data_IF_936255027106
#
_entry.id   IF_936255027106
#
_cell.length_a   1.000
_cell.length_b   1.000
_cell.length_c   1.000
_cell.angle_alpha   90.00
_cell.angle_beta   90.00
_cell.angle_gamma   90.00
#
_symmetry.space_group_name_H-M   'P 1'
#
loop_
_entity.id
_entity.type
_entity.pdbx_description
1 polymer ?
#
# COMPACT_ATOMS: atom_id res chain seq x y z
N UNK A 1 25.55 28.46 1.09
CA UNK A 1 25.39 27.32 1.02
C UNK A 1 23.68 26.78 0.54
N UNK A 2 22.76 28.07 1.01
CA UNK A 2 21.55 27.46 1.01
C UNK A 2 21.02 27.65 -1.12
N UNK A 3 21.91 28.36 -1.24
CA UNK A 3 22.10 28.20 -2.91
C UNK A 3 22.73 26.72 -3.27
N UNK A 4 23.21 25.82 -2.94
CA UNK A 4 23.54 24.82 -2.90
C UNK A 4 22.64 23.96 -3.10
N UNK A 5 21.53 23.83 -2.05
CA UNK A 5 20.69 23.31 -1.64
C UNK A 5 19.06 23.86 -2.93
N UNK A 6 19.13 25.20 -3.34
CA UNK A 6 17.98 25.66 -3.62
C UNK A 6 18.87 25.14 -5.31
N UNK A 7 19.83 24.49 -5.29
CA UNK A 7 19.96 23.92 -6.94
C UNK A 7 19.67 22.41 -7.27
N UNK A 8 19.22 21.79 -5.83
CA UNK A 8 18.89 20.56 -6.16
C UNK A 8 17.51 20.53 -6.28
N UNK A 9 16.57 19.64 -7.50
CA UNK A 9 15.05 20.17 -7.82
C UNK A 9 14.35 19.01 -5.90
N UNK A 10 13.66 19.96 -6.02
CA UNK A 10 12.48 19.53 -4.96
C UNK A 10 12.24 18.18 -5.47
N UNK A 11 12.18 17.50 -6.69
CA UNK A 11 11.67 16.39 -7.27
C UNK A 11 12.39 15.74 -6.07
N UNK A 12 14.06 16.09 -6.53
CA UNK A 12 15.32 15.08 -6.58
C UNK A 12 14.92 14.85 -4.60
N UNK A 13 14.75 15.44 -4.02
CA UNK A 13 14.55 15.49 -2.41
C UNK A 13 13.68 14.58 -1.89
N UNK A 14 12.62 14.95 -3.00
CA UNK A 14 11.19 13.67 -2.67
C UNK A 14 11.43 12.37 -3.02
N UNK A 15 12.01 12.08 -3.86
CA UNK A 15 12.69 10.85 -4.70
C UNK A 15 13.91 10.63 -3.26
N UNK A 16 14.42 11.10 -3.17
CA UNK A 16 15.47 11.00 -1.86
C UNK A 16 14.88 10.14 -0.37
N UNK A 17 13.80 11.19 -0.44
CA UNK A 17 12.48 10.62 0.65
C UNK A 17 12.49 9.47 0.50
N UNK A 18 11.36 9.19 -0.18
CA UNK A 18 10.52 8.00 -0.04
C UNK A 18 11.81 6.65 -0.68
N UNK A 19 12.81 6.86 -1.12
CA UNK A 19 13.77 5.92 -1.26
C UNK A 19 14.40 5.20 0.38
N UNK A 20 14.42 6.27 1.18
CA UNK A 20 14.73 5.95 2.63
C UNK A 20 13.53 5.15 3.03
N UNK A 21 12.21 5.88 2.80
CA UNK A 21 11.25 4.92 3.53
C UNK A 21 10.73 4.12 2.84
N UNK A 22 11.34 3.33 1.41
CA UNK A 22 11.26 2.34 0.88
C UNK A 22 12.18 1.07 1.42
N UNK A 23 12.88 1.81 2.04
CA UNK A 23 14.14 0.93 2.66
C UNK A 23 13.84 0.39 3.82
N UNK A 24 12.80 1.35 4.26
CA UNK A 24 12.54 1.07 6.29
C UNK A 24 11.22 0.14 5.62
N UNK A 25 10.90 0.15 4.91
CA UNK A 25 9.67 -0.57 4.39
C UNK A 25 9.92 -2.02 4.36
N UNK A 26 10.99 -2.12 4.06
CA UNK A 26 11.88 -3.85 3.38
C UNK A 26 11.75 -4.15 5.47
N UNK A 27 12.41 -3.16 5.66
CA UNK A 27 13.12 -3.71 7.70
C UNK A 27 11.35 -4.41 8.00
N UNK A 28 10.80 -3.52 7.89
CA UNK A 28 9.46 -3.71 8.81
C UNK A 28 8.74 -4.57 8.34
N UNK A 29 8.54 -5.06 7.40
CA UNK A 29 7.49 -6.07 6.68
C UNK A 29 8.77 -7.25 6.89
N UNK A 30 9.83 -7.44 6.93
CA UNK A 30 11.24 -9.15 7.43
C UNK A 30 10.22 -9.18 8.53
N UNK A 31 9.72 -7.86 9.50
CA UNK A 31 9.61 -8.05 10.81
C UNK A 31 8.74 -8.46 11.41
N UNK A 32 7.69 -8.91 10.08
CA UNK A 32 6.22 -8.42 9.96
C UNK A 32 5.51 -7.58 11.00
N UNK A 33 6.54 -6.59 10.89
CA UNK A 33 5.77 -4.86 11.64
C UNK A 33 4.54 -4.64 10.84
N UNK A 34 3.39 -5.04 10.52
CA UNK A 34 2.48 -4.59 9.75
C UNK A 34 1.96 -2.90 9.96
N UNK A 35 1.96 -2.56 11.12
CA UNK A 35 1.16 -1.24 12.00
C UNK A 35 2.72 -0.51 11.16
N UNK A 36 3.72 -0.31 11.44
CA UNK A 36 4.81 0.29 10.94
C UNK A 36 4.90 0.66 9.61
N UNK A 37 4.62 -0.53 8.53
CA UNK A 37 4.39 -0.66 7.54
C UNK A 37 3.42 -0.27 7.11
N UNK A 38 2.35 0.03 7.59
CA UNK A 38 1.09 1.19 6.81
C UNK A 38 1.57 2.85 7.22
N UNK A 39 2.28 2.81 8.04
CA UNK A 39 2.72 4.29 8.57
C UNK A 39 3.00 4.40 7.87
N UNK A 40 4.15 4.06 7.00
CA UNK A 40 5.60 4.25 6.12
C UNK A 40 4.70 4.41 4.99
N UNK A 41 3.84 3.33 4.69
CA UNK A 41 3.10 3.92 3.08
C UNK A 41 2.57 4.90 2.83
N UNK A 42 1.94 5.29 4.22
CA UNK A 42 1.06 6.66 4.08
C UNK A 42 2.19 7.87 3.79
N UNK A 43 3.03 7.84 4.29
CA UNK A 43 4.38 8.93 4.28
C UNK A 43 4.39 8.50 2.92
N UNK A 44 5.13 7.41 2.11
CA UNK A 44 5.27 7.35 0.78
C UNK A 44 3.93 8.32 0.29
N UNK A 45 2.94 7.75 0.13
CA UNK A 45 1.50 8.12 -0.75
C UNK A 45 1.87 9.91 -0.77
N UNK A 46 2.05 10.56 0.73
CA UNK A 46 1.72 11.63 0.62
C UNK A 46 2.70 12.30 -0.25
N UNK A 47 4.03 11.58 -0.09
CA UNK A 47 5.43 12.50 -0.87
C UNK A 47 5.09 12.64 -2.39
N UNK A 48 4.42 10.86 -2.97
CA UNK A 48 4.04 10.52 -4.01
C UNK A 48 3.07 11.30 -4.86
N UNK A 49 2.12 12.35 -3.51
CA UNK A 49 0.89 13.02 -3.86
C UNK A 49 1.52 14.35 -4.38
N UNK A 50 2.59 14.62 -3.86
CA UNK A 50 3.58 15.94 -3.80
C UNK A 50 4.23 16.23 -5.42
N UNK A 51 5.00 14.79 -5.24
CA UNK A 51 5.69 15.16 -6.97
C UNK A 51 4.18 14.84 -7.81
N UNK A 52 2.97 14.75 -7.70
CA UNK A 52 2.27 14.64 -8.87
C UNK A 52 1.59 15.91 -8.38
N UNK A 53 1.17 16.40 -8.01
CA UNK A 53 1.06 17.79 -7.78
C UNK A 53 2.28 18.97 -8.37
N UNK A 54 3.25 18.88 -8.04
CA UNK A 54 4.35 19.54 -8.64
C UNK A 54 4.06 19.66 -10.02
N UNK A 55 3.69 19.04 -10.81
CA UNK A 55 3.75 19.43 -12.25
C UNK A 55 4.92 18.16 -12.83
N UNK A 56 5.28 18.21 -13.89
CA UNK A 56 6.62 17.93 -15.09
C UNK A 56 7.14 18.89 -15.03
N UNK A 57 6.94 20.17 -14.80
CA UNK A 57 8.28 21.38 -15.17
C UNK A 57 9.55 21.11 -14.30
N UNK A 58 9.74 20.76 -13.79
CA UNK A 58 11.19 20.16 -13.16
C UNK A 58 11.66 19.56 -13.51
N UNK A 59 11.21 18.11 -14.13
CA UNK A 59 11.40 17.27 -15.08
C UNK A 59 12.15 17.84 -16.24
N UNK A 60 11.81 18.80 -16.32
CA UNK A 60 12.50 19.76 -17.91
C UNK A 60 13.89 20.38 -17.17
N UNK A 61 13.91 20.89 -16.12
CA UNK A 61 15.33 21.48 -15.70
C UNK A 61 16.14 20.84 -15.20
N UNK A 62 15.86 19.44 -14.89
CA UNK A 62 16.94 18.54 -14.61
C UNK A 62 18.28 18.47 -16.00
N UNK A 63 19.78 18.31 -15.14
CA UNK A 63 20.62 17.84 -15.85
C UNK A 63 20.67 16.42 -16.26
N UNK A 64 21.67 16.21 -16.71
CA UNK A 64 22.04 14.96 -17.03
C UNK A 64 22.04 14.07 -15.92
N UNK A 65 22.98 14.85 -14.76
CA UNK A 65 23.50 14.12 -13.93
C UNK A 65 22.35 14.06 -12.70
N UNK A 66 21.73 15.03 -13.00
CA UNK A 66 19.99 14.84 -11.81
C UNK A 66 19.41 14.08 -12.21
N UNK A 67 19.29 13.71 -13.88
CA UNK A 67 17.90 12.83 -13.69
C UNK A 67 18.41 11.46 -14.02
N UNK A 68 20.33 11.27 -13.92
CA UNK A 68 20.46 9.60 -13.77
C UNK A 68 20.02 8.96 -12.25
N UNK A 69 20.81 10.41 -11.09
CA UNK A 69 20.36 10.26 -10.15
C UNK A 69 18.72 9.44 -9.98
N UNK A 70 17.98 10.37 -10.19
CA UNK A 70 16.45 10.36 -10.24
C UNK A 70 16.33 8.54 -10.67
N UNK A 71 16.65 8.35 -12.17
CA UNK A 71 16.74 6.96 -12.71
C UNK A 71 16.98 6.24 -11.54
N UNK A 72 18.50 5.96 -10.91
CA UNK A 72 18.67 5.48 -10.22
C UNK A 72 17.85 5.01 -9.06
N UNK A 73 17.66 6.19 -8.41
CA UNK A 73 16.48 6.47 -6.83
C UNK A 73 15.21 5.48 -7.14
N UNK A 74 14.52 5.80 -8.67
CA UNK A 74 13.31 5.82 -8.97
C UNK A 74 13.89 3.67 -9.29
N UNK A 75 14.96 3.16 -9.11
CA UNK A 75 15.24 1.56 -9.66
C UNK A 75 15.36 1.23 -8.20
N UNK A 76 15.86 1.99 -6.99
CA UNK A 76 16.00 1.49 -6.21
C UNK A 76 14.71 1.41 -5.34
N UNK A 77 13.84 2.11 -5.31
CA UNK A 77 12.61 2.21 -4.86
C UNK A 77 11.84 1.06 -5.34
N UNK A 78 11.69 1.10 -6.68
CA UNK A 78 11.21 -0.22 -7.30
C UNK A 78 11.47 -1.50 -6.49
N UNK A 79 12.66 -1.77 -6.42
CA UNK A 79 13.34 -2.93 -5.84
C UNK A 79 12.81 -3.17 -4.13
N UNK A 80 13.01 -1.62 -3.57
CA UNK A 80 12.40 -2.12 -2.45
C UNK A 80 10.57 -2.61 -2.67
N UNK A 81 10.12 -2.28 -2.98
CA UNK A 81 8.81 -1.83 -3.75
C UNK A 81 8.15 -3.64 -3.66
N UNK A 82 9.44 -4.22 -4.50
CA UNK A 82 9.25 -5.67 -5.14
C UNK A 82 9.17 -6.50 -3.63
N UNK A 83 10.73 -5.86 -2.97
CA UNK A 83 10.89 -7.21 -1.57
C UNK A 83 9.82 -6.72 -0.64
N UNK A 84 9.47 -5.68 -0.59
CA UNK A 84 8.33 -5.27 0.65
C UNK A 84 7.12 -6.58 -0.20
N UNK A 85 6.43 -6.25 -1.50
CA UNK A 85 5.46 -7.08 -2.34
C UNK A 85 6.01 -8.32 -1.60
N UNK A 86 6.78 -9.18 -1.59
CA UNK A 86 7.04 -10.64 -1.23
C UNK A 86 6.69 -10.61 -0.16
N UNK A 87 6.92 -10.04 0.72
CA UNK A 87 6.63 -10.42 2.44
C UNK A 87 5.24 -10.31 2.47
N UNK A 88 4.33 -9.23 1.71
CA UNK A 88 3.14 -8.87 1.99
C UNK A 88 2.10 -10.00 1.14
N UNK A 89 2.50 -9.59 0.56
CA UNK A 89 1.52 -11.09 -0.60
C UNK A 89 0.94 -12.41 -0.28
N UNK A 90 1.84 -12.84 0.87
CA UNK A 90 1.36 -14.53 1.52
C UNK A 90 0.52 -13.82 2.55
N UNK A 91 0.64 -12.77 3.11
CA UNK A 91 0.07 -12.73 4.14
C UNK A 91 -1.88 -11.87 3.51
N UNK A 92 -1.38 -11.08 2.20
CA UNK A 92 -2.85 -10.67 1.89
C UNK A 92 -3.85 -11.56 1.57
N UNK A 93 -2.51 -12.66 0.71
CA UNK A 93 -3.40 -13.87 0.28
C UNK A 93 -3.87 -15.03 1.43
N UNK A 94 -3.65 -14.69 2.76
CA UNK A 94 -4.16 -15.70 4.00
C UNK A 94 -5.10 -14.87 4.35
N UNK A 95 -5.37 -13.57 4.53
CA UNK A 95 -6.81 -12.94 4.51
C UNK A 95 -7.15 -12.88 3.61
N UNK A 96 -7.33 -12.47 2.61
CA UNK A 96 -8.34 -12.72 1.52
C UNK A 96 -8.80 -14.25 1.68
N UNK A 97 -8.22 -15.44 2.06
CA UNK A 97 -8.77 -16.74 1.52
C UNK A 97 -9.91 -16.66 3.48
N UNK A 98 -9.33 -16.23 4.20
CA UNK A 98 -10.01 -15.89 5.56
C UNK A 98 -11.17 -15.57 5.15
N UNK A 99 -11.33 -14.39 4.67
CA UNK A 99 -12.75 -13.56 4.76
C UNK A 99 -13.17 -14.45 3.13
N UNK A 100 -12.87 -14.93 2.54
CA UNK A 100 -13.77 -15.41 1.75
C UNK A 100 -14.29 -16.82 2.22
N UNK A 101 -13.80 -17.54 2.89
CA UNK A 101 -14.31 -18.39 3.95
C UNK A 101 -15.29 -17.87 4.69
N UNK A 102 -14.98 -16.88 5.69
CA UNK A 102 -16.04 -15.88 6.18
C UNK A 102 -17.28 -15.25 5.57
N UNK A 103 -17.28 -15.23 4.34
CA UNK A 103 -18.40 -14.77 3.26
C UNK A 103 -19.01 -16.13 2.98
N UNK A 104 -18.74 -17.49 2.49
CA UNK A 104 -19.56 -18.42 2.62
C UNK A 104 -19.60 -18.91 3.45
N UNK A 105 -19.27 -18.99 4.76
CA UNK A 105 -20.32 -19.43 5.69
C UNK A 105 -21.16 -18.44 5.93
N UNK A 106 -21.28 -17.34 5.69
CA UNK A 106 -22.38 -16.27 6.36
C UNK A 106 -23.35 -16.31 4.89
N UNK A 107 -23.11 -16.70 3.94
CA UNK A 107 -24.16 -17.14 2.69
C UNK A 107 -24.65 -18.51 2.84
N UNK A 108 -24.12 -19.40 3.60
CA UNK A 108 -24.66 -20.75 3.76
C UNK A 108 -25.75 -20.62 5.08
N UNK A 109 -25.34 -19.50 6.00
CA UNK A 109 -26.33 -19.30 7.19
C UNK A 109 -27.41 -18.78 6.94
N UNK A 110 -27.08 -17.99 5.46
CA UNK A 110 -28.45 -17.58 5.24
C UNK A 110 -29.15 -17.89 4.09
N UNK A 111 -28.61 -19.17 3.80
CA UNK A 111 -29.21 -20.06 3.15
C UNK A 111 -30.34 -21.21 3.68
N UNK A 112 -29.54 -21.77 4.76
CA UNK A 112 -30.35 -22.33 6.31
C UNK A 112 -31.71 -21.68 6.89
N UNK A 113 -31.01 -20.52 6.91
CA UNK A 113 -32.02 -19.67 7.86
C UNK A 113 -33.32 -19.53 6.74
N UNK A 114 -32.92 -19.60 5.77
CA UNK A 114 -34.32 -18.97 4.54
C UNK A 114 -34.79 -20.68 4.10
N UNK A 115 -34.16 -21.84 4.52
CA UNK A 115 -34.79 -22.69 4.24
C UNK A 115 -35.53 -23.12 4.98
N UNK A 116 -34.84 -22.65 6.50
CA UNK A 116 -35.92 -23.27 8.03
C UNK A 116 -37.27 -22.32 7.97
N UNK A 117 -37.30 -20.78 7.87
CA UNK A 117 -38.48 -20.49 7.36
C UNK A 117 -39.62 -20.63 7.55
N UNK A 118 -39.77 -21.29 6.10
CA UNK A 118 -40.79 -21.53 5.75
C UNK A 118 -41.11 -22.92 6.87
N UNK A 119 -40.32 -23.54 6.84
CA UNK A 119 -41.04 -24.74 7.85
C UNK A 119 -41.15 -24.38 9.00
N UNK A 120 -40.97 -23.64 9.77
CA UNK A 120 -41.11 -22.47 10.85
C UNK A 120 -42.59 -21.83 10.88
N UNK A 121 -43.31 -21.85 9.53
CA UNK A 121 -44.05 -21.30 9.40
C UNK A 121 -44.16 -19.88 10.28
N UNK A 122 -43.36 -19.24 9.92
CA UNK A 122 -42.89 -17.76 10.25
C UNK A 122 -41.60 -17.45 11.35
N UNK A 123 -42.29 -17.85 12.41
CA UNK A 123 -42.17 -18.17 13.79
C UNK A 123 -40.52 -17.86 13.45
N UNK A 124 -39.61 -18.87 13.13
CA UNK A 124 -38.22 -19.24 12.88
C UNK A 124 -37.79 -17.48 12.20
N UNK A 125 -39.14 -17.06 11.12
CA UNK A 125 -38.57 -16.23 10.09
C UNK A 125 -37.64 -15.01 11.60
N UNK A 126 -38.01 -14.47 12.52
CA UNK A 126 -37.85 -13.70 13.17
C UNK A 126 -36.14 -14.30 13.83
N UNK A 127 -36.34 -15.06 14.29
CA UNK A 127 -35.15 -15.85 15.13
C UNK A 127 -34.30 -16.27 14.09
N UNK A 128 -34.03 -16.40 13.13
CA UNK A 128 -32.91 -16.37 11.83
C UNK A 128 -32.63 -15.13 12.04
N UNK A 129 -32.80 -14.28 11.82
CA UNK A 129 -32.71 -12.72 11.56
C UNK A 129 -31.10 -12.62 12.10
#
# INVERSE_FOLDING_TARGET
>A
MTLAMSSMSDQLVIYEEIQALSGQMVTVAQANDWDSLIALESRVTALRDRLMNGGDSDSLLLSAAESAQKSAMIRKILENDAEVRRHVEPWMDSVRQFLGSQNQRRKMQHAYAATDIPSESGAAAGASS
#
